data_IF_430796267905
#
_entry.id   IF_430796267905
#
_cell.length_a   1.000
_cell.length_b   1.000
_cell.length_c   1.000
_cell.angle_alpha   90.00
_cell.angle_beta   90.00
_cell.angle_gamma   90.00
#
_symmetry.space_group_name_H-M   'P 1'
#
loop_
_entity.id
_entity.type
_entity.pdbx_description
1 polymer ?
#
# COMPACT_ATOMS: atom_id res chain seq x y z
N UNK A 1 12.04 -7.11 -4.61
CA UNK A 1 11.70 -6.10 -5.15
C UNK A 1 10.56 -5.80 -3.40
N UNK A 2 11.04 -4.56 -2.87
CA UNK A 2 11.02 -4.28 -1.52
C UNK A 2 9.41 -4.37 -1.63
N UNK A 3 8.67 -4.60 -0.56
CA UNK A 3 7.56 -4.55 -0.08
C UNK A 3 7.28 -3.31 0.48
N UNK A 4 5.70 -2.55 0.19
CA UNK A 4 5.47 -1.45 0.67
C UNK A 4 5.62 -1.26 1.55
N UNK A 5 5.96 -0.29 2.55
CA UNK A 5 5.10 -0.20 3.90
C UNK A 5 4.98 0.77 4.00
N UNK A 6 3.79 0.77 5.00
CA UNK A 6 2.64 1.64 5.06
C UNK A 6 2.83 2.39 6.74
N UNK A 7 2.85 3.45 7.12
CA UNK A 7 3.17 3.72 8.46
C UNK A 7 1.85 3.16 8.80
N UNK A 8 1.91 2.38 10.48
CA UNK A 8 1.23 1.67 10.99
C UNK A 8 0.26 2.66 11.76
N UNK A 9 0.77 3.46 12.40
CA UNK A 9 0.22 3.99 13.25
C UNK A 9 1.08 5.64 13.48
N UNK A 10 0.29 6.49 13.14
CA UNK A 10 0.72 8.06 13.63
C UNK A 10 0.48 8.53 15.04
N UNK A 11 1.13 8.73 15.91
CA UNK A 11 0.71 9.53 17.42
C UNK A 11 1.37 11.01 17.34
N UNK A 12 -0.04 11.54 17.36
CA UNK A 12 0.17 13.17 17.60
C UNK A 12 0.87 13.61 18.67
N UNK A 13 2.02 14.09 19.22
CA UNK A 13 2.61 14.36 19.87
C UNK A 13 2.24 16.03 20.58
N UNK A 14 1.92 16.63 19.51
CA UNK A 14 1.21 17.93 19.83
C UNK A 14 0.60 18.49 18.24
N UNK A 15 -0.15 19.42 19.07
CA UNK A 15 -0.60 20.21 17.25
C UNK A 15 0.06 20.22 16.31
N UNK A 16 -0.15 19.56 14.81
CA UNK A 16 0.52 19.04 13.83
C UNK A 16 2.12 18.74 14.31
N UNK A 17 2.41 17.58 15.18
CA UNK A 17 3.50 16.89 14.89
C UNK A 17 2.83 15.34 15.51
N UNK A 18 3.31 15.03 14.29
CA UNK A 18 3.32 13.23 13.84
C UNK A 18 4.25 12.52 14.08
N UNK A 19 4.08 11.30 14.91
CA UNK A 19 5.04 10.59 14.94
C UNK A 19 4.99 9.47 14.54
N UNK A 20 5.80 8.60 13.51
CA UNK A 20 5.62 7.41 13.20
C UNK A 20 6.27 6.06 14.17
N UNK A 21 4.64 5.42 14.66
CA UNK A 21 5.37 4.55 15.84
C UNK A 21 5.79 3.15 14.80
N UNK A 22 5.77 3.30 13.78
CA UNK A 22 6.44 1.36 13.56
C UNK A 22 5.68 1.89 11.55
N UNK A 23 6.19 0.66 11.25
CA UNK A 23 5.41 0.63 9.50
C UNK A 23 5.67 -1.21 9.29
N UNK A 24 4.49 -1.50 8.39
CA UNK A 24 3.95 -2.46 8.21
C UNK A 24 4.13 -2.81 7.27
N UNK A 25 4.99 -4.25 6.86
CA UNK A 25 5.32 -4.73 4.94
C UNK A 25 4.37 -4.91 4.30
N UNK A 26 3.47 -4.22 3.58
CA UNK A 26 2.59 -4.53 2.84
C UNK A 26 2.71 -5.19 1.57
N UNK A 27 1.79 -5.29 0.68
CA UNK A 27 2.13 -6.02 -0.98
C UNK A 27 2.11 -4.71 -1.58
N UNK A 28 3.04 -4.64 -2.71
CA UNK A 28 3.36 -3.81 -3.99
C UNK A 28 1.77 -3.24 -4.34
N UNK A 29 1.47 -2.11 -4.61
CA UNK A 29 0.04 -1.39 -5.04
C UNK A 29 -0.81 -1.42 -3.74
N UNK A 30 -0.26 -1.50 -2.64
CA UNK A 30 -1.60 -1.66 -1.66
C UNK A 30 -1.24 -0.28 -1.08
N UNK A 31 -1.65 1.30 -1.49
CA UNK A 31 -1.79 2.37 -1.12
C UNK A 31 -2.86 3.14 -0.39
N UNK A 32 -4.02 2.73 -1.07
CA UNK A 32 -5.19 3.09 -0.49
C UNK A 32 -5.76 2.58 1.03
N UNK A 33 -5.97 2.85 1.75
CA UNK A 33 -6.45 1.93 3.30
C UNK A 33 -7.21 3.00 3.78
N UNK A 34 -8.12 2.05 4.61
CA UNK A 34 -8.63 3.01 5.71
C UNK A 34 -8.65 2.41 6.94
N UNK A 35 -8.91 2.61 7.99
CA UNK A 35 -8.73 2.24 9.53
C UNK A 35 -10.42 2.23 10.31
N UNK A 36 -10.40 1.09 11.05
CA UNK A 36 -11.90 1.08 11.56
C UNK A 36 -11.22 1.18 12.98
N UNK A 37 -11.78 2.52 13.52
CA UNK A 37 -11.73 2.83 14.58
C UNK A 37 -11.82 1.90 16.18
N UNK A 38 -12.74 1.32 15.81
CA UNK A 38 -13.50 0.35 16.69
C UNK A 38 -12.32 -0.99 17.15
N UNK A 39 -11.90 -1.38 15.76
CA UNK A 39 -11.49 -2.45 16.10
C UNK A 39 -9.67 -2.33 16.00
N UNK A 40 -9.54 -0.94 15.23
CA UNK A 40 -8.30 -0.71 14.90
C UNK A 40 -7.60 -1.50 13.75
N UNK A 41 -8.60 -2.45 13.48
CA UNK A 41 -8.12 -3.05 11.98
C UNK A 41 -7.98 -2.11 10.63
N UNK A 42 -7.08 -1.94 9.82
CA UNK A 42 -6.80 -1.90 8.35
C UNK A 42 -6.90 -2.56 7.99
N UNK A 43 -7.78 -1.93 6.50
CA UNK A 43 -8.14 -2.26 5.65
C UNK A 43 -7.23 -1.73 4.30
N UNK A 44 -6.43 -2.53 3.31
CA UNK A 44 -5.93 -2.11 2.32
C UNK A 44 -6.40 -2.82 1.09
N UNK A 45 -6.47 -2.17 -0.28
CA UNK A 45 -6.63 -3.61 -1.15
C UNK A 45 -5.16 -3.68 -2.48
N UNK A 46 -5.10 -4.48 -3.17
CA UNK A 46 -4.25 -4.56 -4.46
C UNK A 46 -4.74 -5.78 -4.99
N UNK A 47 -3.52 -5.62 -6.34
CA UNK A 47 -3.87 -6.62 -6.83
C UNK A 47 -2.33 -7.35 -7.66
N UNK A 48 -2.10 -8.39 -7.94
CA UNK A 48 -0.72 -8.71 -8.71
C UNK A 48 -0.15 -8.06 -9.91
N UNK A 49 0.83 -7.88 -10.52
CA UNK A 49 1.12 -7.05 -11.51
C UNK A 49 2.37 -8.18 -12.17
N UNK A 50 1.62 -7.53 -13.43
CA UNK A 50 2.42 -8.40 -14.35
C UNK A 50 4.24 -8.29 -14.54
N UNK A 51 5.23 -8.14 -15.41
CA UNK A 51 6.15 -7.54 -16.43
C UNK A 51 5.46 -6.57 -16.91
N UNK A 52 6.08 -5.09 -16.54
CA UNK A 52 6.33 -4.13 -16.74
C UNK A 52 6.41 -4.02 -18.68
N UNK A 53 5.83 -3.75 -19.32
CA UNK A 53 6.12 -3.16 -20.89
C UNK A 53 7.28 -3.03 -21.27
N UNK A 54 8.17 -3.23 -22.32
CA UNK A 54 9.45 -2.42 -22.86
C UNK A 54 9.37 -0.92 -23.16
N UNK A 55 10.34 0.13 -22.50
CA UNK A 55 10.00 1.02 -22.92
C UNK A 55 10.41 1.64 -24.23
N UNK A 56 9.00 2.41 -24.42
CA UNK A 56 9.48 3.11 -25.66
C UNK A 56 9.68 4.84 -25.91
N UNK A 57 10.23 5.17 -26.59
CA UNK A 57 10.38 6.65 -27.06
C UNK A 57 9.18 7.87 -26.53
N UNK A 58 8.04 7.05 -26.73
CA UNK A 58 6.72 8.14 -26.39
C UNK A 58 6.31 7.35 -24.85
N UNK A 59 6.66 6.19 -24.28
CA UNK A 59 6.52 5.75 -23.30
C UNK A 59 7.08 5.09 -22.60
N UNK A 60 8.64 6.45 -22.08
CA UNK A 60 9.52 5.41 -21.22
C UNK A 60 9.82 4.77 -20.01
N UNK A 61 8.35 5.21 -19.32
CA UNK A 61 7.79 4.56 -17.75
C UNK A 61 6.77 3.75 -17.97
N UNK A 62 5.88 2.72 -18.70
CA UNK A 62 5.51 2.12 -18.68
C UNK A 62 5.24 1.20 -17.73
N UNK A 63 3.24 1.37 -17.38
CA UNK A 63 3.02 0.89 -15.90
C UNK A 63 2.62 -0.82 -16.09
N UNK A 64 2.91 -1.40 -15.55
CA UNK A 64 2.11 -2.97 -15.33
C UNK A 64 1.19 -3.22 -15.37
N UNK A 65 0.68 -4.19 -15.92
CA UNK A 65 -0.95 -4.60 -15.88
C UNK A 65 -1.44 -5.28 -14.81
N UNK A 66 -2.65 -5.52 -14.28
CA UNK A 66 -3.14 -6.13 -13.23
C UNK A 66 -3.28 -7.69 -13.78
N UNK A 67 -3.06 -8.43 -12.83
CA UNK A 67 -2.83 -10.08 -13.69
C UNK A 67 -4.94 -10.02 -13.05
N UNK A 68 -5.99 -10.59 -14.02
CA UNK A 68 -6.86 -10.96 -13.84
C UNK A 68 -7.16 -11.56 -12.84
N UNK A 69 -8.21 -12.08 -11.89
CA UNK A 69 -8.49 -12.84 -10.73
C UNK A 69 -7.82 -12.65 -9.03
N UNK A 70 -6.54 -11.77 -9.43
CA UNK A 70 -5.07 -11.75 -8.62
C UNK A 70 -6.03 -10.40 -7.28
N UNK A 71 -7.33 -9.46 -7.64
CA UNK A 71 -7.58 -8.17 -6.53
C UNK A 71 -7.71 -9.27 -5.06
N UNK A 72 -6.82 -8.26 -4.05
CA UNK A 72 -6.94 -9.04 -2.60
C UNK A 72 -7.63 -8.13 -1.57
N UNK A 73 -8.29 -8.05 -1.04
CA UNK A 73 -8.42 -7.32 0.57
C UNK A 73 -7.42 -7.95 1.38
N UNK A 74 -6.71 -6.57 1.76
CA UNK A 74 -5.51 -6.92 3.02
C UNK A 74 -6.40 -6.58 4.18
N UNK A 75 -6.59 -7.37 5.24
CA UNK A 75 -6.58 -7.16 6.57
C UNK A 75 -5.43 -7.07 7.60
N UNK A 76 -4.79 -5.87 8.15
CA UNK A 76 -3.82 -5.55 9.12
C UNK A 76 -4.48 -5.63 10.85
N UNK A 77 -4.27 -6.68 11.43
CA UNK A 77 -4.89 -6.19 12.73
C UNK A 77 -3.65 -6.05 13.37
N UNK A 78 -3.70 -5.35 14.91
CA UNK A 78 -3.05 -4.45 15.84
C UNK A 78 -1.93 -5.75 16.00
#
# INVERSE_FOLDING_TARGET
MPAASIPAHSYEESPAQFVVVGNVPTKRGARTMEIDLQTHRLYTVTADFGPPPAPTAERPRPRPSILPGTFALLVLDP
#
